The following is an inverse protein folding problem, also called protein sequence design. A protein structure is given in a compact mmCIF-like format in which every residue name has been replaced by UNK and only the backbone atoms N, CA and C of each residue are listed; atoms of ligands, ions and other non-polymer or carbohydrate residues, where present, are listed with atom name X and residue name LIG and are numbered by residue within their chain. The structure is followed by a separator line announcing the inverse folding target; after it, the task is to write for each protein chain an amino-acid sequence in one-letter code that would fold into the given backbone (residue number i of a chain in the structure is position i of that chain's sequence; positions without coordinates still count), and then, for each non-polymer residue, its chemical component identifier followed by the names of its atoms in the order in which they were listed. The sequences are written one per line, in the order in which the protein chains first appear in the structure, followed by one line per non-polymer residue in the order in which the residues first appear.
data_IF_513521097156
#
_entry.id   IF_513521097156
#
_cell.length_a   1.000
_cell.length_b   1.000
_cell.length_c   1.000
_cell.angle_alpha   90.00
_cell.angle_beta   90.00
_cell.angle_gamma   90.00
#
_symmetry.space_group_name_H-M   'P 1'
#
loop_
_entity.id
_entity.type
_entity.pdbx_description
1 polymer ?
#
# COMPACT_ATOMS: atom_id res chain seq x y z
N UNK A 1 -13.56 20.59 4.64
CA UNK A 1 -13.87 19.63 5.64
C UNK A 1 -13.71 19.87 7.22
N UNK A 2 -13.35 19.33 8.62
CA UNK A 2 -13.50 19.62 9.22
C UNK A 2 -12.95 18.53 10.01
N UNK A 3 -11.43 18.73 11.01
CA UNK A 3 -11.14 17.18 11.45
C UNK A 3 -11.98 16.98 12.48
N UNK A 4 -11.85 15.53 12.83
CA UNK A 4 -13.16 15.23 13.97
C UNK A 4 -12.16 14.09 15.09
N UNK A 5 -12.30 13.74 16.37
CA UNK A 5 -11.96 12.95 17.02
C UNK A 5 -11.86 11.62 16.56
N UNK A 6 -10.30 11.16 16.69
CA UNK A 6 -10.14 9.46 15.97
C UNK A 6 -9.56 9.99 14.37
N UNK A 7 -9.64 10.95 13.88
CA UNK A 7 -9.53 11.59 12.40
C UNK A 7 -7.40 11.63 12.55
N UNK A 8 -7.18 10.87 11.24
CA UNK A 8 -5.63 11.16 10.87
C UNK A 8 -5.47 12.73 10.48
N UNK A 9 -4.27 13.63 11.19
CA UNK A 9 -4.04 14.58 10.97
C UNK A 9 -2.67 14.96 10.60
N UNK A 10 -2.27 15.96 9.57
CA UNK A 10 -0.69 15.84 9.36
C UNK A 10 -0.68 17.59 9.44
N UNK A 11 0.54 17.61 10.49
CA UNK A 11 0.94 19.23 10.79
C UNK A 11 2.21 19.28 9.63
N UNK A 12 2.12 20.57 9.20
CA UNK A 12 3.82 20.77 8.63
C UNK A 12 3.71 22.14 9.27
N UNK A 13 5.29 22.22 9.80
CA UNK A 13 6.05 23.28 10.31
C UNK A 13 6.34 24.05 8.65
N UNK A 14 7.19 25.28 9.77
CA UNK A 14 7.95 26.42 8.20
C UNK A 14 8.52 26.14 8.16
N UNK A 15 9.31 24.72 8.60
CA UNK A 15 10.68 24.31 7.85
C UNK A 15 10.27 23.04 6.80
N UNK A 16 9.28 22.80 6.52
CA UNK A 16 8.19 21.60 6.10
C UNK A 16 8.52 20.30 6.50
N UNK A 17 8.86 19.81 7.53
CA UNK A 17 8.63 19.01 8.78
C UNK A 17 7.53 18.39 9.12
N UNK A 18 7.14 17.22 8.69
CA UNK A 18 5.83 16.22 8.44
C UNK A 18 5.62 15.71 9.97
N UNK A 19 4.28 15.74 10.29
CA UNK A 19 4.10 15.17 11.91
C UNK A 19 2.40 14.66 11.88
N UNK A 20 2.81 12.96 11.92
CA UNK A 20 1.24 12.51 11.63
C UNK A 20 0.91 11.96 12.81
N UNK A 21 -0.46 12.44 12.95
CA UNK A 21 -0.93 12.27 14.44
C UNK A 21 -2.24 11.80 14.15
N UNK A 22 -2.68 11.23 15.47
CA UNK A 22 -4.44 10.35 15.05
C UNK A 22 -4.73 11.41 16.45
N UNK A 23 -5.74 11.93 16.29
CA UNK A 23 -6.34 13.20 17.23
C UNK A 23 -7.67 12.45 18.05
N UNK A 24 -7.08 12.98 19.16
CA UNK A 24 -7.59 11.86 20.27
C UNK A 24 -7.42 13.17 21.16
N UNK A 25 -8.95 13.52 21.92
CA UNK A 25 -9.28 14.21 23.44
C UNK A 25 -8.48 13.99 24.09
N UNK A 26 -7.87 16.02 24.22
CA UNK A 26 -7.21 15.38 26.01
C UNK A 26 -5.76 15.37 25.55
N UNK A 27 -5.29 14.63 24.37
CA UNK A 27 -3.85 14.90 24.23
C UNK A 27 -2.95 15.98 23.82
N UNK A 28 -1.86 16.04 24.01
CA UNK A 28 -1.39 17.33 23.11
C UNK A 28 -0.15 16.30 22.78
N UNK A 29 0.36 17.11 21.16
CA UNK A 29 1.46 16.97 20.39
C UNK A 29 2.35 17.55 20.94
N UNK A 30 3.63 16.91 21.21
CA UNK A 30 4.75 17.83 21.52
C UNK A 30 6.02 17.77 20.59
N UNK A 31 6.80 18.46 20.15
CA UNK A 31 7.78 18.64 19.34
C UNK A 31 8.77 19.61 19.67
N UNK A 32 9.75 19.86 18.94
CA UNK A 32 10.97 20.70 19.15
C UNK A 32 10.52 22.76 19.43
N UNK A 33 9.61 23.06 18.82
CA UNK A 33 9.02 24.28 18.68
C UNK A 33 7.32 23.96 19.30
N UNK A 34 6.94 23.83 20.67
CA UNK A 34 6.56 23.43 21.42
C UNK A 34 5.58 22.84 21.64
N UNK A 35 3.99 23.10 21.87
CA UNK A 35 3.21 22.23 22.08
C UNK A 35 1.50 22.51 21.52
N UNK A 36 1.02 21.43 20.91
CA UNK A 36 -0.45 21.82 20.39
C UNK A 36 -1.45 20.46 21.00
N UNK A 37 -2.29 21.11 21.49
CA UNK A 37 -3.04 20.24 22.36
C UNK A 37 -4.50 19.51 21.70
N UNK A 38 -4.43 18.80 21.13
CA UNK A 38 -5.35 17.54 20.33
C UNK A 38 -6.66 18.44 19.95
N UNK A 39 -7.39 19.10 21.09
CA UNK A 39 -8.31 19.72 21.47
C UNK A 39 -8.81 21.04 20.51
N UNK A 40 -7.40 21.50 20.63
CA UNK A 40 -7.34 22.88 19.29
C UNK A 40 -7.30 22.54 17.56
N UNK A 41 -7.27 21.55 17.66
CA UNK A 41 -7.04 20.64 16.13
C UNK A 41 -8.45 20.52 15.89
N UNK A 42 -9.20 19.99 16.46
CA UNK A 42 -10.36 19.12 16.60
C UNK A 42 -11.25 20.34 16.43
N UNK A 43 -12.31 20.22 15.56
CA UNK A 43 -13.26 20.93 15.05
C UNK A 43 -12.61 22.05 14.04
N UNK A 44 -11.13 22.07 13.70
CA UNK A 44 -10.72 23.03 12.74
C UNK A 44 -10.76 22.69 11.28
N UNK A 45 -11.01 23.55 10.38
CA UNK A 45 -11.15 23.67 8.90
C UNK A 45 -9.51 22.54 8.49
N UNK A 46 -9.62 21.68 7.63
CA UNK A 46 -8.31 21.61 6.38
C UNK A 46 -7.78 22.49 5.94
N UNK A 47 -6.73 22.91 6.05
CA UNK A 47 -5.95 24.20 5.86
C UNK A 47 -5.69 24.99 6.35
N UNK A 48 -5.93 25.05 7.75
CA UNK A 48 -5.97 26.00 8.61
C UNK A 48 -4.40 26.21 9.50
N UNK A 49 -4.11 27.33 10.17
CA UNK A 49 -2.46 27.63 10.15
C UNK A 49 -3.28 27.59 11.80
N UNK A 50 -2.07 26.93 12.72
CA UNK A 50 -2.42 26.21 13.98
C UNK A 50 -1.04 27.08 14.85
N UNK A 51 -1.31 27.65 16.05
CA UNK A 51 -0.01 28.45 16.59
C UNK A 51 0.44 27.73 17.49
N UNK A 52 1.62 26.95 18.08
CA UNK A 52 1.97 26.08 18.95
C UNK A 52 2.45 26.99 20.34
N UNK A 53 2.47 25.79 21.86
CA UNK A 53 2.77 26.78 22.57
C UNK A 53 3.78 28.21 22.47
N UNK A 54 4.23 28.30 21.71
CA UNK A 54 5.86 28.33 21.57
C UNK A 54 5.51 29.71 20.77
N UNK A 55 4.34 29.99 20.10
CA UNK A 55 4.07 30.91 19.17
C UNK A 55 4.55 30.27 17.64
N UNK A 56 4.77 29.35 17.62
CA UNK A 56 5.68 28.89 16.07
C UNK A 56 3.97 28.32 15.26
N UNK A 57 4.08 28.60 13.89
CA UNK A 57 3.15 27.98 12.87
C UNK A 57 3.32 26.37 12.40
N UNK A 58 1.71 26.08 12.46
CA UNK A 58 1.92 24.61 11.76
C UNK A 58 0.94 25.16 10.48
N UNK A 59 0.57 24.54 9.61
CA UNK A 59 -0.20 23.89 8.80
C UNK A 59 -0.59 22.45 9.54
N UNK A 60 -2.24 22.37 9.20
CA UNK A 60 -3.09 21.64 9.87
C UNK A 60 -3.56 21.04 8.43
N UNK A 61 -3.89 19.35 7.89
CA UNK A 61 -4.14 19.23 7.15
C UNK A 61 -5.03 17.74 7.20
N UNK A 62 -5.44 17.21 6.24
CA UNK A 62 -5.49 15.70 5.92
C UNK A 62 -4.45 14.94 5.43
N UNK A 63 -3.69 13.73 6.07
CA UNK A 63 -2.80 13.02 5.13
C UNK A 63 -2.99 12.31 3.72
N UNK A 64 -2.48 12.58 3.03
CA UNK A 64 -2.30 11.82 1.77
C UNK A 64 -2.60 10.43 2.14
N UNK A 65 -2.85 9.85 1.35
CA UNK A 65 -2.67 7.94 1.38
C UNK A 65 -0.77 7.82 1.47
N UNK A 66 0.00 9.26 0.61
CA UNK A 66 1.86 8.79 0.49
C UNK A 66 1.95 9.20 1.85
N UNK A 67 1.27 10.25 2.56
CA UNK A 67 1.66 10.81 3.78
C UNK A 67 1.47 10.39 4.78
N UNK A 68 0.18 9.48 4.79
CA UNK A 68 0.66 7.96 5.73
C UNK A 68 0.94 6.99 5.79
N UNK A 69 1.51 6.39 4.18
CA UNK A 69 2.29 5.55 4.38
C UNK A 69 3.54 5.22 4.33
N UNK A 70 3.85 6.58 4.07
CA UNK A 70 5.53 7.17 4.30
C UNK A 70 5.81 7.06 6.48
N UNK A 71 4.72 7.45 6.90
CA UNK A 71 4.72 8.28 8.50
C UNK A 71 4.42 6.82 9.02
N UNK A 72 3.37 5.94 9.04
CA UNK A 72 2.80 4.66 9.83
C UNK A 72 3.86 4.17 10.54
N UNK A 73 3.16 3.73 11.46
CA UNK A 73 4.38 2.64 12.21
C UNK A 73 4.88 1.33 12.02
N UNK A 74 5.89 1.25 11.91
CA UNK A 74 6.08 0.02 10.74
C UNK A 74 6.46 -1.22 11.25
N UNK A 75 5.73 -2.49 10.78
CA UNK A 75 6.26 -3.54 11.86
C UNK A 75 7.04 -4.56 10.94
N UNK A 76 6.70 -4.10 9.47
CA UNK A 76 7.38 -4.60 8.23
C UNK A 76 7.78 -3.85 7.58
N UNK A 77 8.51 -4.31 6.24
CA UNK A 77 8.76 -3.62 5.01
C UNK A 77 7.20 -2.80 4.45
N UNK A 78 7.59 -1.42 4.00
CA UNK A 78 6.12 -0.94 3.31
C UNK A 78 6.47 -0.96 1.76
N UNK A 79 5.15 -0.98 1.28
CA UNK A 79 5.25 -1.05 -0.24
C UNK A 79 5.25 0.73 -0.47
N UNK A 80 6.49 1.55 -1.23
CA UNK A 80 6.07 2.52 -1.15
C UNK A 80 5.18 3.53 -2.45
N UNK A 81 5.17 4.25 -1.95
CA UNK A 81 4.02 4.72 -3.06
C UNK A 81 4.37 4.83 -4.29
N UNK A 82 5.66 5.58 -4.49
CA UNK A 82 6.49 4.98 -5.88
C UNK A 82 5.97 3.71 -6.37
N UNK A 83 5.72 2.71 -5.92
CA UNK A 83 5.64 1.43 -6.38
C UNK A 83 4.18 0.91 -5.99
N UNK A 84 3.36 1.32 -5.41
CA UNK A 84 2.00 1.14 -5.18
C UNK A 84 1.26 1.81 -6.33
N UNK A 85 1.56 3.22 -6.23
CA UNK A 85 0.96 3.44 -8.00
C UNK A 85 0.82 2.87 -9.16
N UNK A 86 2.21 2.42 -9.87
CA UNK A 86 2.49 1.46 -10.85
C UNK A 86 1.66 -0.74 -10.28
N UNK A 87 1.68 -0.97 -9.04
CA UNK A 87 0.89 -1.76 -8.83
C UNK A 87 -0.26 -1.33 -9.42
N UNK A 88 -1.64 -0.66 -9.03
CA UNK A 88 -2.62 -0.14 -9.46
C UNK A 88 -2.91 -0.58 -10.85
N UNK A 89 -1.92 0.22 -11.47
CA UNK A 89 -2.40 0.71 -12.84
C UNK A 89 -1.53 -0.83 -13.52
N UNK A 90 -0.56 -1.26 -13.67
CA UNK A 90 -0.29 -2.86 -14.39
C UNK A 90 -0.66 -3.63 -13.76
N UNK A 91 -0.90 -4.07 -12.41
CA UNK A 91 -2.22 -5.15 -12.13
C UNK A 91 -3.78 -4.75 -12.77
N UNK A 92 -3.70 -3.61 -13.12
CA UNK A 92 -5.49 -2.96 -13.69
C UNK A 92 -6.54 -3.42 -12.62
N UNK A 93 -5.98 -3.01 -11.49
CA UNK A 93 -6.60 -2.58 -10.28
C UNK A 93 -8.28 -1.43 -10.36
N UNK A 94 -9.25 -1.81 -10.43
CA UNK A 94 -10.50 -0.47 -10.95
C UNK A 94 -11.42 -1.50 -9.88
N UNK A 95 -12.13 -0.17 -10.06
CA UNK A 95 -14.33 -0.28 -9.15
C UNK A 95 -14.27 -1.71 -9.14
N UNK A 96 -14.72 -2.03 -8.10
CA UNK A 96 -15.85 -3.39 -8.29
C UNK A 96 -15.33 -4.55 -8.19
N UNK A 97 -13.61 -4.87 -8.63
CA UNK A 97 -13.38 -5.66 -8.59
C UNK A 97 -12.70 -6.63 -7.20
N UNK A 98 -12.94 -7.62 -7.34
CA UNK A 98 -12.38 -8.53 -6.52
C UNK A 98 -10.60 -9.05 -6.30
N UNK A 99 -9.72 -8.36 -5.35
CA UNK A 99 -8.11 -8.59 -5.63
C UNK A 99 -8.07 -9.44 -4.14
N UNK A 100 -7.12 -10.36 -4.17
CA UNK A 100 -6.50 -11.53 -3.27
C UNK A 100 -4.80 -10.92 -3.10
N UNK A 101 -4.76 -10.10 -1.83
CA UNK A 101 -3.40 -9.54 -1.29
C UNK A 101 -2.99 -10.69 -0.67
N UNK A 102 -1.62 -10.79 -0.74
CA UNK A 102 -0.81 -11.33 0.27
C UNK A 102 -0.01 -10.95 0.94
N UNK A 103 0.20 -10.82 2.18
CA UNK A 103 1.39 -10.77 3.02
C UNK A 103 0.97 -9.09 3.49
N UNK A 104 -0.72 -8.87 3.93
CA UNK A 104 -1.08 -7.61 4.56
C UNK A 104 0.08 -6.44 5.02
N UNK A 105 1.18 -7.41 5.80
CA UNK A 105 2.41 -6.77 6.33
C UNK A 105 1.97 -5.21 7.63
N UNK A 106 2.07 -4.29 7.00
CA UNK A 106 1.79 -3.62 7.59
C UNK A 106 0.71 -2.71 7.14
N UNK A 107 -0.14 -2.77 6.23
CA UNK A 107 -1.43 -3.06 5.80
C UNK A 107 -1.32 -1.34 4.49
N UNK A 108 -0.33 -0.94 4.02
CA UNK A 108 -0.17 -0.20 3.29
C UNK A 108 -0.36 -0.03 1.53
N UNK A 109 -0.30 -1.91 1.55
CA UNK A 109 -1.01 -2.13 0.21
C UNK A 109 -2.26 -2.47 0.71
N UNK A 110 -2.90 -2.60 1.20
CA UNK A 110 -4.38 -3.01 1.70
C UNK A 110 -4.89 -1.79 1.20
N UNK A 111 -4.60 -0.59 1.89
CA UNK A 111 -5.25 0.44 1.90
C UNK A 111 -5.10 1.33 0.91
N UNK A 112 -4.07 1.15 0.19
CA UNK A 112 -4.13 1.30 -1.56
C UNK A 112 -5.27 1.01 -2.46
N UNK A 113 -5.48 -0.95 -1.99
CA UNK A 113 -6.22 -1.61 -3.03
C UNK A 113 -7.35 -1.54 -2.87
N UNK A 114 -7.80 -1.11 -1.56
CA UNK A 114 -8.98 -1.01 -0.99
C UNK A 114 -9.95 0.03 -1.76
N UNK A 115 -8.89 1.36 -1.49
CA UNK A 115 -9.43 2.38 -2.41
C UNK A 115 -9.63 2.48 -3.84
N UNK A 116 -8.71 1.52 -4.36
CA UNK A 116 -8.90 1.51 -5.97
C UNK A 116 -10.27 0.42 -6.45
N UNK A 117 -10.29 -0.50 -5.48
CA UNK A 117 -11.52 -1.37 -5.52
C UNK A 117 -12.67 -0.72 -5.69
N UNK A 118 -12.58 0.87 -4.62
CA UNK A 118 -13.70 1.23 -4.10
C UNK A 118 -14.74 0.28 -3.52
N UNK A 119 -16.23 1.11 -2.77
CA UNK A 119 -17.28 0.49 -2.06
C UNK A 119 -18.17 -1.22 -2.24
N UNK A 120 -17.33 -0.79 -4.05
CA UNK A 120 -18.29 -2.40 -4.89
C UNK A 120 -17.54 -3.19 -4.62
N UNK A 121 -16.16 -3.09 -4.83
CA UNK A 121 -15.52 -4.00 -5.16
C UNK A 121 -14.81 -4.62 -3.65
N UNK A 122 -13.80 -6.04 -3.46
CA UNK A 122 -13.34 -6.27 -2.29
C UNK A 122 -12.01 -6.56 -2.44
N UNK A 123 -11.30 -6.95 -1.22
CA UNK A 123 -9.93 -7.08 -1.09
C UNK A 123 -9.69 -8.13 0.15
N UNK A 124 -9.81 -8.99 -0.20
CA UNK A 124 -9.28 -10.23 0.28
C UNK A 124 -7.86 -10.03 0.89
N UNK A 125 -7.41 -10.24 2.01
CA UNK A 125 -6.04 -9.57 2.77
C UNK A 125 -5.77 -11.05 3.41
N UNK A 126 -4.84 -11.68 3.13
CA UNK A 126 -4.41 -12.98 3.57
C UNK A 126 -3.07 -12.45 4.28
N UNK A 127 -2.55 -12.57 5.45
CA UNK A 127 -1.40 -13.19 6.28
C UNK A 127 -1.72 -14.23 7.26
N UNK A 128 -0.02 -14.69 7.34
CA UNK A 128 0.42 -16.10 7.80
C UNK A 128 0.03 -15.58 9.16
N UNK A 129 1.03 -14.47 9.55
CA UNK A 129 1.47 -13.96 10.91
C UNK A 129 0.02 -13.35 11.31
N UNK A 130 -0.19 -14.06 12.94
CA UNK A 130 -1.42 -13.32 13.63
C UNK A 130 -0.94 -11.46 14.08
N UNK A 131 0.48 -11.29 14.46
CA UNK A 131 0.81 -9.81 14.68
C UNK A 131 0.59 -9.15 13.72
N UNK A 132 1.49 -9.82 12.80
CA UNK A 132 1.11 -8.49 11.42
C UNK A 132 0.04 -8.58 10.77
N UNK A 133 -0.88 -9.46 10.78
CA UNK A 133 -2.35 -9.40 10.73
C UNK A 133 -2.99 -8.66 11.20
N UNK A 134 -2.61 -8.38 12.69
CA UNK A 134 -3.40 -7.57 14.15
C UNK A 134 -2.88 -5.98 13.23
N UNK A 135 -1.94 -5.75 13.24
CA UNK A 135 -0.86 -5.01 13.10
C UNK A 135 -1.74 -3.96 11.51
N UNK A 136 -1.69 -4.96 10.42
CA UNK A 136 -2.33 -4.42 8.92
C UNK A 136 -3.45 -3.54 9.69
N UNK A 137 -4.78 -4.61 10.24
CA UNK A 137 -5.73 -4.33 10.50
C UNK A 137 -5.73 -2.96 11.12
N UNK A 138 -5.02 -2.25 12.31
CA UNK A 138 -4.96 -1.58 13.26
C UNK A 138 -4.58 -0.08 12.28
N UNK A 139 -3.71 -0.28 11.09
CA UNK A 139 -3.41 0.68 10.21
C UNK A 139 -4.43 0.97 9.38
N UNK A 140 -5.00 0.08 9.10
CA UNK A 140 -6.42 0.54 7.95
C UNK A 140 -7.51 1.11 8.75
N UNK A 141 -7.79 0.73 9.65
CA UNK A 141 -8.79 1.27 10.85
C UNK A 141 -8.24 2.72 11.62
N UNK A 142 -7.41 2.79 11.07
CA UNK A 142 -6.69 4.07 11.65
C UNK A 142 -7.15 5.06 10.46
N UNK A 143 -6.84 4.44 9.50
CA UNK A 143 -6.90 5.36 8.19
C UNK A 143 -8.57 5.74 8.27
N UNK A 144 -9.48 4.81 8.12
CA UNK A 144 -10.82 4.96 7.59
C UNK A 144 -11.91 5.02 9.00
N UNK A 145 -11.33 5.04 10.39
CA UNK A 145 -12.41 5.14 11.68
C UNK A 145 -12.14 3.54 11.85
N UNK A 146 -12.97 2.83 10.83
CA UNK A 146 -13.00 1.35 11.31
C UNK A 146 -12.62 1.11 10.36
N UNK A 147 -12.73 -0.78 10.53
CA UNK A 147 -12.22 -1.53 8.95
C UNK A 147 -13.14 -1.09 7.78
N UNK A 148 -12.72 -1.00 6.37
CA UNK A 148 -14.01 -0.64 5.80
C UNK A 148 -14.75 -1.95 5.40
N UNK A 149 -15.92 -2.25 5.08
CA UNK A 149 -16.35 -3.30 4.63
C UNK A 149 -16.10 -3.66 3.49
N UNK A 150 -15.13 -3.31 2.24
CA UNK A 150 -14.72 -3.83 1.12
C UNK A 150 -13.23 -4.60 1.85
N UNK A 151 -13.13 -4.59 2.56
CA UNK A 151 -11.84 -5.04 2.90
C UNK A 151 -12.26 -6.13 4.20
N UNK A 152 -11.56 -7.48 3.34
CA UNK A 152 -11.76 -8.77 4.47
C UNK A 152 -10.21 -9.33 4.97
N UNK A 153 -9.94 -9.80 5.92
CA UNK A 153 -8.71 -9.57 6.46
C UNK A 153 -8.66 -11.04 7.51
N UNK A 154 -7.86 -12.29 6.64
CA UNK A 154 -7.79 -13.38 6.86
C UNK A 154 -6.41 -13.74 7.22
N UNK A 155 -6.35 -14.95 8.29
CA UNK A 155 -5.58 -15.30 8.64
C UNK A 155 -4.91 -16.79 7.81
N UNK A 156 -3.90 -16.87 7.45
CA UNK A 156 -3.52 -18.49 7.10
C UNK A 156 -2.05 -18.38 5.37
N UNK A 157 -2.31 -19.50 5.26
CA UNK A 157 -2.37 -19.55 3.65
C UNK A 157 -2.81 -19.02 2.71
N UNK A 158 -2.10 -17.97 1.96
CA UNK A 158 -2.66 -17.33 0.93
C UNK A 158 -2.64 -18.48 -0.72
N UNK A 159 -2.54 -19.81 -0.76
CA UNK A 159 -2.09 -20.71 -1.69
C UNK A 159 -3.36 -21.41 -1.27
N UNK A 160 -3.99 -22.02 -0.24
CA UNK A 160 -5.36 -22.37 -0.07
C UNK A 160 -6.41 -21.31 -0.46
N UNK A 161 -6.25 -19.97 -0.42
CA UNK A 161 -7.10 -18.84 -0.55
C UNK A 161 -7.43 -18.21 -2.21
N UNK A 162 -6.13 -18.81 -3.08
CA UNK A 162 -6.47 -18.79 -4.40
C UNK A 162 -7.70 -19.17 -4.77
N UNK A 163 -7.88 -20.69 -4.17
CA UNK A 163 -9.02 -21.52 -5.19
C UNK A 163 -10.39 -21.17 -4.16
N UNK A 164 -10.68 -20.35 -2.95
CA UNK A 164 -11.16 -20.27 -2.62
C UNK A 164 -11.93 -18.67 -3.05
N UNK A 165 -11.20 -17.91 -3.26
CA UNK A 165 -11.52 -16.25 -3.40
C UNK A 165 -11.98 -16.32 -5.34
N UNK A 166 -11.46 -17.55 -6.03
CA UNK A 166 -11.36 -17.59 -7.65
C UNK A 166 -11.11 -15.80 -8.17
N UNK A 167 -9.26 -15.38 -7.36
CA UNK A 167 -9.13 -13.71 -7.90
C UNK A 167 -9.26 -13.36 -9.12
N UNK A 168 -9.53 -12.56 -9.45
CA UNK A 168 -9.35 -11.88 -11.13
C UNK A 168 -8.30 -11.43 -11.06
N UNK A 169 -7.37 -10.68 -9.59
CA UNK A 169 -6.59 -9.58 -9.30
C UNK A 169 -5.95 -10.46 -8.29
N UNK A 170 -4.42 -10.67 -8.41
CA UNK A 170 -3.09 -11.71 -7.36
C UNK A 170 -2.29 -10.19 -7.31
N UNK A 171 -2.65 -9.98 -5.81
CA UNK A 171 -0.94 -8.73 -5.60
C UNK A 171 0.02 -9.41 -4.32
N UNK A 172 1.40 -9.94 -4.20
CA UNK A 172 1.69 -10.32 -3.63
C UNK A 172 2.74 -9.62 -3.14
N UNK A 173 2.96 -9.09 -1.55
CA UNK A 173 3.98 -9.00 -1.13
C UNK A 173 4.27 -9.32 -0.35
N UNK A 174 5.42 -10.60 -0.53
CA UNK A 174 5.84 -12.06 0.24
C UNK A 174 6.78 -12.08 -0.68
N UNK A 175 8.15 -13.18 1.20
CA UNK A 175 9.19 -13.19 0.46
C UNK A 175 9.50 -14.40 -0.47
N UNK A 176 8.46 -15.01 -0.70
CA UNK A 176 8.56 -16.96 -1.66
C UNK A 176 7.08 -16.42 -2.24
N UNK A 177 6.73 -15.78 -3.01
CA UNK A 177 5.54 -16.30 -3.97
C UNK A 177 5.66 -16.79 -4.86
N UNK A 178 6.05 -17.95 -5.62
CA UNK A 178 6.53 -18.62 -6.22
C UNK A 178 5.84 -19.66 -6.45
N UNK A 179 5.17 -20.15 -4.66
CA UNK A 179 4.47 -20.82 -3.97
C UNK A 179 2.80 -20.82 -4.44
N UNK A 180 2.51 -19.53 -4.44
CA UNK A 180 1.12 -18.88 -5.13
C UNK A 180 1.37 -18.43 -6.25
N UNK A 181 2.11 -18.46 -7.17
CA UNK A 181 2.28 -18.49 -8.55
C UNK A 181 1.50 -19.87 -9.04
N UNK A 182 2.53 -20.92 -8.43
CA UNK A 182 1.89 -22.46 -8.33
C UNK A 182 0.47 -22.48 -8.15
N UNK A 183 -0.43 -22.24 -7.19
CA UNK A 183 -1.81 -22.23 -7.20
C UNK A 183 -2.51 -21.18 -7.90
N UNK A 184 -2.34 -20.09 -8.39
CA UNK A 184 -2.75 -19.37 -9.10
C UNK A 184 -2.60 -20.14 -11.01
N UNK A 185 -1.86 -20.77 -11.13
CA UNK A 185 -1.68 -20.84 -12.16
C UNK A 185 -3.19 -22.11 -12.33
N UNK A 186 -2.97 -22.53 -11.25
CA UNK A 186 -4.22 -24.08 -11.12
C UNK A 186 -5.48 -23.41 -10.80
N UNK A 187 -5.94 -22.26 -10.59
CA UNK A 187 -7.00 -22.02 -9.74
C UNK A 187 -7.47 -20.49 -10.27
N UNK A 188 -6.48 -19.75 -10.83
CA UNK A 188 -6.78 -18.11 -11.02
C UNK A 188 -7.98 -18.60 -12.18
N UNK A 189 -8.58 -17.80 -12.52
CA UNK A 189 -9.30 -17.32 -13.79
C UNK A 189 -8.30 -17.09 -14.72
N UNK A 190 -8.70 -17.72 -16.17
CA UNK A 190 -7.86 -16.49 -17.42
C UNK A 190 -8.19 -15.48 -18.01
N UNK A 191 -7.09 -14.88 -18.14
CA UNK A 191 -7.14 -13.31 -17.75
C UNK A 191 -7.11 -12.35 -16.72
N UNK A 192 -7.06 -13.57 -15.98
CA UNK A 192 -6.49 -12.72 -14.52
C UNK A 192 -5.34 -12.59 -14.82
N UNK A 193 -5.01 -11.16 -13.90
CA UNK A 193 -3.14 -10.58 -13.74
C UNK A 193 -2.56 -10.73 -12.05
N UNK A 194 -1.55 -11.12 -12.36
CA UNK A 194 -0.81 -11.39 -11.11
C UNK A 194 0.13 -10.71 -10.85
N UNK A 195 0.57 -9.87 -10.14
CA UNK A 195 1.62 -8.53 -9.72
C UNK A 195 2.43 -9.25 -8.11
N UNK A 196 3.58 -9.52 -8.24
CA UNK A 196 4.73 -9.45 -7.35
C UNK A 196 5.62 -7.97 -7.20
N UNK A 197 5.68 -7.93 -5.49
CA UNK A 197 6.87 -6.83 -5.00
C UNK A 197 7.68 -7.68 -4.37
N UNK A 198 8.96 -7.42 -4.53
CA UNK A 198 10.31 -8.63 -4.27
C UNK A 198 11.63 -7.23 -4.10
N UNK A 199 12.23 -7.44 -2.96
CA UNK A 199 13.28 -7.06 -2.82
C UNK A 199 14.73 -7.74 -3.42
N UNK A 200 15.00 -8.74 -4.10
CA UNK A 200 15.53 -9.22 -4.57
C UNK A 200 15.91 -10.01 -6.06
N UNK A 201 16.98 -9.75 -6.31
CA UNK A 201 17.01 -10.19 -8.17
C UNK A 201 17.50 -11.69 -7.83
N UNK A 202 17.68 -12.86 -6.76
CA UNK A 202 17.33 -14.12 -6.83
C UNK A 202 16.09 -14.30 -6.47
N UNK A 203 15.28 -13.74 -5.67
CA UNK A 203 13.60 -14.23 -5.79
C UNK A 203 12.48 -13.70 -6.86
N UNK A 204 12.81 -12.29 -7.89
CA UNK A 204 12.81 -12.41 -9.10
C UNK A 204 12.94 -13.12 -10.18
N UNK A 205 14.06 -13.65 -10.24
CA UNK A 205 14.80 -15.56 -10.90
C UNK A 205 13.08 -15.89 -10.81
N UNK A 206 13.75 -16.94 -9.14
CA UNK A 206 12.85 -17.33 -8.85
C UNK A 206 11.53 -17.59 -9.45
N UNK A 207 10.90 -16.37 -8.96
CA UNK A 207 9.19 -15.88 -9.18
C UNK A 207 8.94 -16.07 -10.93
N UNK A 208 10.07 -15.56 -11.89
CA UNK A 208 9.97 -15.76 -12.79
C UNK A 208 9.64 -16.59 -13.74
N UNK A 209 10.77 -17.75 -13.42
CA UNK A 209 10.79 -19.16 -13.92
C UNK A 209 9.79 -19.69 -13.68
N UNK A 210 9.38 -20.18 -12.19
CA UNK A 210 8.15 -20.84 -11.70
C UNK A 210 7.39 -20.34 -12.63
N UNK A 211 6.60 -19.02 -12.52
CA UNK A 211 5.61 -19.00 -13.80
C UNK A 211 5.57 -18.94 -15.26
N UNK A 212 7.03 -18.92 -15.70
CA UNK A 212 7.67 -19.74 -17.46
C UNK A 212 7.31 -21.46 -17.25
N UNK A 213 7.27 -21.95 -16.26
CA UNK A 213 7.31 -23.50 -16.13
C UNK A 213 6.45 -23.88 -15.98
N UNK A 214 4.82 -22.78 -15.17
CA UNK A 214 3.77 -23.45 -15.24
C UNK A 214 3.01 -23.57 -16.72
N UNK A 215 3.77 -22.82 -17.61
CA UNK A 215 2.92 -22.35 -19.61
C UNK A 215 1.70 -22.03 -19.51
N UNK A 216 1.27 -21.05 -18.66
CA UNK A 216 -0.04 -20.69 -18.75
C UNK A 216 -0.02 -19.06 -18.17
N UNK A 217 0.82 -18.53 -18.00
CA UNK A 217 1.38 -17.23 -17.97
C UNK A 217 1.82 -16.65 -18.92
N UNK A 218 1.84 -15.45 -19.44
CA UNK A 218 1.55 -14.53 -20.37
C UNK A 218 2.32 -13.66 -20.24
N UNK A 219 3.12 -12.33 -20.86
CA UNK A 219 2.92 -10.75 -20.73
C UNK A 219 3.81 -10.88 -19.00
N UNK A 220 4.72 -11.62 -19.22
CA UNK A 220 5.98 -11.69 -18.01
C UNK A 220 6.65 -10.41 -17.72
N UNK A 221 6.30 -9.01 -17.30
CA UNK A 221 6.96 -8.03 -17.35
C UNK A 221 7.48 -7.67 -15.95
N UNK A 222 8.97 -7.72 -16.44
CA UNK A 222 9.66 -7.26 -15.31
C UNK A 222 10.36 -5.58 -14.74
N UNK A 223 9.94 -4.93 -13.52
CA UNK A 223 9.95 -3.67 -13.62
C UNK A 223 10.48 -2.93 -12.43
N UNK A 224 11.18 -2.43 -12.17
CA UNK A 224 11.92 -1.22 -11.02
C UNK A 224 11.65 0.16 -11.50
N UNK A 225 10.79 0.92 -10.89
CA UNK A 225 10.33 2.25 -10.33
C UNK A 225 11.32 3.32 -9.65
N UNK A 226 11.65 4.16 -10.18
CA UNK A 226 12.08 4.91 -9.49
C UNK A 226 11.88 6.30 -9.86
N UNK A 227 11.69 7.10 -8.68
CA UNK A 227 11.36 8.29 -8.57
C UNK A 227 12.21 9.18 -7.89
N UNK A 228 12.76 10.48 -8.53
CA UNK A 228 13.63 11.32 -8.35
C UNK A 228 12.86 12.99 -7.82
N UNK A 229 12.88 12.98 -6.78
CA UNK A 229 12.26 14.72 -6.33
C UNK A 229 12.83 15.75 -6.98
N UNK A 230 12.55 16.76 -7.26
CA UNK A 230 13.32 18.02 -7.23
C UNK A 230 12.74 18.90 -6.43
N UNK A 231 14.09 20.23 -6.52
CA UNK A 231 13.82 21.45 -5.54
C UNK A 231 13.96 22.23 -5.97
N UNK A 232 12.90 22.99 -6.44
CA UNK A 232 12.56 24.39 -6.68
C UNK A 232 12.55 25.56 -5.64
N UNK A 233 13.49 26.35 -5.78
CA UNK A 233 13.20 27.64 -4.77
C UNK A 233 14.19 28.76 -5.58
N UNK A 234 13.39 29.61 -6.19
CA UNK A 234 13.91 30.56 -7.23
C UNK A 234 14.76 30.62 -8.55
N UNK A 235 15.94 30.53 -8.68
CA UNK A 235 16.86 30.46 -9.67
C UNK A 235 17.51 29.22 -9.29
N UNK A 236 17.39 28.61 -8.43
CA UNK A 236 17.97 27.16 -7.69
C UNK A 236 16.77 26.12 -8.39
N UNK A 237 16.54 25.04 -9.20
CA UNK A 237 16.41 24.58 -9.87
C UNK A 237 17.19 23.31 -9.99
N UNK A 238 17.26 22.06 -9.23
CA UNK A 238 17.85 21.05 -9.41
C UNK A 238 17.43 19.93 -8.62
N UNK A 239 17.54 18.54 -9.10
CA UNK A 239 17.15 17.26 -8.60
C UNK A 239 17.35 17.04 -6.98
N UNK A 240 16.90 16.84 -5.93
CA UNK A 240 17.05 16.18 -4.82
C UNK A 240 18.42 15.43 -4.10
N UNK A 241 19.05 15.59 -3.54
CA UNK A 241 20.68 15.44 -3.04
C UNK A 241 20.35 13.82 -3.00
N UNK A 242 19.31 13.51 -2.34
CA UNK A 242 19.04 11.90 -1.51
C UNK A 242 17.96 11.07 -2.79
N UNK A 243 17.67 10.24 -3.25
CA UNK A 243 17.01 9.23 -3.83
C UNK A 243 16.98 8.29 -3.10
N UNK A 244 15.87 7.32 -2.85
CA UNK A 244 16.19 5.88 -2.90
C UNK A 244 16.14 5.33 -3.95
N UNK A 245 16.91 4.67 -4.28
CA UNK A 245 17.67 4.22 -5.62
C UNK A 245 16.96 2.58 -5.70
N UNK A 246 16.60 1.96 -4.79
CA UNK A 246 15.88 0.49 -4.71
C UNK A 246 15.12 0.37 -3.79
N UNK A 247 13.81 -0.26 -3.94
CA UNK A 247 12.88 -0.43 -2.57
C UNK A 247 12.42 -1.71 -3.45
N UNK A 248 12.26 -2.42 -4.35
CA UNK A 248 11.85 -3.79 -4.74
C UNK A 248 11.73 -3.47 -6.43
N UNK A 249 11.47 -5.44 -6.80
CA UNK A 249 11.19 -5.06 -8.37
C UNK A 249 9.49 -5.47 -7.87
N UNK A 250 8.87 -5.50 -9.74
CA UNK A 250 7.73 -5.25 -10.13
C UNK A 250 7.29 -6.45 -10.71
N UNK A 251 6.86 -7.26 -10.90
CA UNK A 251 6.47 -8.55 -11.53
C UNK A 251 5.09 -8.16 -12.34
N UNK A 252 4.22 -8.52 -13.07
CA UNK A 252 3.08 -8.44 -14.03
C UNK A 252 3.05 -10.00 -14.45
N UNK A 253 2.35 -10.30 -14.70
CA UNK A 253 1.80 -11.71 -15.29
C UNK A 253 0.27 -11.65 -15.76
N UNK A 254 -0.15 -12.42 -16.49
CA UNK A 254 -1.72 -12.97 -17.12
C UNK A 254 -1.74 -13.80 -17.13
N UNK A 255 -2.45 -14.71 -16.44
CA UNK A 255 -3.31 -15.74 -16.56
C UNK A 255 -3.94 -16.57 -18.02
N UNK A 256 -3.41 -17.20 -18.90
CA UNK A 256 -3.89 -17.96 -19.83
C UNK A 256 -4.58 -18.99 -19.73
N UNK A 257 -6.02 -19.15 -20.59
CA UNK A 257 -6.50 -20.59 -20.64
C UNK A 257 -5.11 -21.59 -21.15
N UNK A 258 -5.40 -23.05 -20.74
CA UNK A 258 -4.28 -23.88 -21.24
C UNK A 258 -4.52 -24.11 -22.55
N UNK A 259 -3.45 -23.71 -23.57
CA UNK A 259 -3.37 -23.62 -25.15
C UNK A 259 -4.25 -25.31 -25.47
N UNK A 260 -4.95 -25.34 -26.74
CA UNK A 260 -5.40 -26.56 -27.06
C UNK A 260 -4.26 -27.64 -27.04
N UNK A 261 -4.41 -28.85 -26.75
CA UNK A 261 -3.30 -30.17 -27.09
C UNK A 261 -3.20 -30.19 -28.94
N UNK A 262 -2.27 -29.74 -29.26
CA UNK A 262 -1.54 -30.07 -30.36
C UNK A 262 -2.19 -31.44 -30.87
N UNK A 263 -3.24 -32.06 -31.29
CA UNK A 263 -3.43 -33.63 -31.77
C UNK A 263 -2.69 -33.45 -32.84
N UNK A 264 -1.55 -34.17 -32.90
CA UNK A 264 -0.62 -34.60 -33.82
C UNK A 264 -0.83 -35.78 -34.36
#
# INVERSE_FOLDING_TARGET
MRLEAGDAALLIDSKGRRFLLELNPDRTFQYHEGAVPHNDLIGREEGSWIVSSTGAQLLLLRPRLADFTLKMKRSAQVVYPKDLGPILVYADIAPGMTVLEAGSGSGALTLGLSRAVGPTGKVVSVELREDHAAHARKAVEKWYGRLPENVEMRIGDVSDEVQSVEPARIVLDLPEPWHVVTAAAQHQPPGGLLAAYLPTVPQLQTTVETARETGVFTEIEVKEFLVRDWNVAGRSVRPEHRMIGHTGFLIFMRKTAKPPSQEG
#
